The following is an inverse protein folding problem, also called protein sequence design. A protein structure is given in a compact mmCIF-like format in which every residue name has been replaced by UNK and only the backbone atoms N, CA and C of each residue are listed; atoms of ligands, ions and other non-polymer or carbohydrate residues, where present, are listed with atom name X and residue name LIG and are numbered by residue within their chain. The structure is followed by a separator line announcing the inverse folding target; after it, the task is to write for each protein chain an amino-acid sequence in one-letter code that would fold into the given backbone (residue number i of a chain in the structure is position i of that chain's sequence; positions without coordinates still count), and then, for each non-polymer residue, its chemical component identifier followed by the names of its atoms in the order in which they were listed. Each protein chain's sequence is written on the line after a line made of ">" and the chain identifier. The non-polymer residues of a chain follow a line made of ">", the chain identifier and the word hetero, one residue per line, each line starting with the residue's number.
data_IF_173520995898
#
_entry.id   IF_173520995898
#
_cell.length_a   1.000
_cell.length_b   1.000
_cell.length_c   1.000
_cell.angle_alpha   90.00
_cell.angle_beta   90.00
_cell.angle_gamma   90.00
#
_symmetry.space_group_name_H-M   'P 1'
#
loop_
_entity.id
_entity.type
_entity.pdbx_description
1 polymer ?
#
# COMPACT_ATOMS: atom_id res chain seq x y z
N UNK A 1 4.77 -19.89 -13.70
CA UNK A 1 5.51 -18.50 -12.81
C UNK A 1 5.11 -17.27 -13.43
N UNK A 2 3.95 -16.87 -12.72
CA UNK A 2 3.14 -15.33 -13.13
C UNK A 2 4.23 -14.28 -13.03
N UNK A 3 4.21 -14.15 -14.14
CA UNK A 3 5.30 -12.35 -14.82
C UNK A 3 5.14 -11.21 -13.87
N UNK A 4 5.55 -10.74 -12.52
CA UNK A 4 5.90 -10.00 -11.63
C UNK A 4 6.08 -8.47 -12.49
N UNK A 5 5.43 -8.36 -12.78
CA UNK A 5 5.36 -6.42 -12.81
C UNK A 5 4.08 -6.17 -14.07
N UNK A 6 3.09 -5.54 -14.00
CA UNK A 6 1.88 -5.08 -14.53
C UNK A 6 2.35 -3.45 -14.93
N UNK A 7 2.84 -2.59 -13.86
CA UNK A 7 3.18 -1.16 -13.85
C UNK A 7 4.39 -1.22 -12.99
N UNK A 8 4.92 -0.22 -13.19
CA UNK A 8 5.87 0.71 -12.54
C UNK A 8 5.99 0.81 -10.86
N UNK A 9 6.46 0.51 -10.16
CA UNK A 9 6.14 1.20 -9.06
C UNK A 9 6.52 2.81 -8.93
N UNK A 10 5.31 3.17 -8.19
CA UNK A 10 5.40 4.94 -8.29
C UNK A 10 6.00 5.45 -6.68
N UNK A 11 6.09 4.62 -5.90
CA UNK A 11 6.57 4.91 -4.52
C UNK A 11 7.56 5.91 -5.04
N UNK A 12 7.19 7.09 -3.83
CA UNK A 12 8.10 8.40 -3.43
C UNK A 12 9.49 8.34 -3.11
N UNK A 13 9.50 7.02 -3.03
CA UNK A 13 11.44 6.98 -2.26
C UNK A 13 11.91 6.26 -3.45
N UNK A 14 12.36 7.85 -4.26
CA UNK A 14 13.68 6.88 -5.08
C UNK A 14 14.81 6.72 -4.85
N UNK A 15 15.11 6.22 -3.84
CA UNK A 15 16.25 5.50 -3.65
C UNK A 15 16.00 4.12 -2.87
N UNK A 16 14.71 3.71 -2.93
CA UNK A 16 14.06 2.49 -2.22
C UNK A 16 14.81 1.39 -3.52
N UNK A 17 15.63 0.27 -2.73
CA UNK A 17 16.01 -0.91 -3.89
C UNK A 17 14.92 -1.50 -4.63
N UNK A 18 13.48 -1.36 -4.48
CA UNK A 18 12.26 -2.13 -4.68
C UNK A 18 11.43 -0.67 -5.55
N UNK A 19 12.66 0.44 -5.80
CA UNK A 19 11.68 1.79 -6.51
C UNK A 19 11.30 0.66 -8.14
N UNK A 20 10.40 1.51 -8.77
CA UNK A 20 9.86 0.45 -10.30
C UNK A 20 9.68 -1.24 -9.91
N UNK A 21 10.08 -1.70 -9.32
CA UNK A 21 9.87 -3.24 -8.86
C UNK A 21 8.15 -3.25 -8.17
N UNK A 22 7.14 -3.32 -8.26
CA UNK A 22 5.78 -3.26 -8.19
C UNK A 22 5.99 -4.07 -6.97
N UNK A 23 5.98 -5.58 -7.55
CA UNK A 23 5.69 -7.18 -6.86
C UNK A 23 6.93 -6.84 -5.77
N UNK A 24 8.52 -6.54 -5.77
CA UNK A 24 9.34 -6.51 -5.01
C UNK A 24 8.70 -5.62 -3.70
N UNK A 25 8.28 -4.56 -4.09
CA UNK A 25 8.13 -3.35 -2.98
C UNK A 25 7.00 -3.73 -2.26
N UNK A 26 5.72 -4.39 -2.70
CA UNK A 26 5.06 -4.95 -2.36
C UNK A 26 5.26 -5.66 -1.16
N UNK A 27 6.17 -7.31 -2.25
CA UNK A 27 6.27 -7.84 -0.81
C UNK A 27 7.63 -7.59 0.29
N UNK A 28 7.97 -6.67 -0.26
CA UNK A 28 8.75 -5.88 1.28
C UNK A 28 7.72 -5.28 1.99
N UNK A 29 7.08 -4.42 1.42
CA UNK A 29 6.40 -4.01 2.84
C UNK A 29 5.29 -4.87 3.63
N UNK A 30 4.64 -5.72 2.86
CA UNK A 30 4.14 -7.04 3.32
C UNK A 30 4.98 -7.64 4.32
N UNK A 31 5.98 -7.70 3.92
CA UNK A 31 7.14 -8.43 5.48
C UNK A 31 6.98 -7.60 6.48
N UNK A 32 6.89 -6.44 6.32
CA UNK A 32 7.31 -4.93 7.08
C UNK A 32 5.67 -4.35 7.99
N UNK A 33 5.09 -5.58 7.42
CA UNK A 33 3.57 -5.24 8.33
C UNK A 33 3.29 -4.09 7.83
N UNK A 34 3.43 -3.42 6.81
CA UNK A 34 3.47 -1.98 6.03
C UNK A 34 2.62 -2.06 4.98
N UNK A 35 2.12 -1.02 4.20
CA UNK A 35 1.48 -0.90 3.18
C UNK A 35 2.62 -0.05 2.31
N UNK A 36 2.44 -0.63 1.19
CA UNK A 36 2.71 0.66 0.03
C UNK A 36 2.34 1.77 -0.27
N UNK A 37 2.73 3.01 -0.92
CA UNK A 37 2.59 4.31 -1.18
C UNK A 37 0.93 4.46 -1.64
N UNK A 38 1.09 3.48 -2.66
CA UNK A 38 -0.16 3.40 -3.64
C UNK A 38 -1.95 2.97 -2.98
N UNK A 39 -1.28 1.89 -1.81
CA UNK A 39 -2.64 1.09 -1.08
C UNK A 39 -2.87 2.35 -0.13
N UNK A 40 -1.93 3.16 0.75
CA UNK A 40 -2.03 3.90 1.89
C UNK A 40 -3.47 4.75 1.68
N UNK A 41 -4.07 5.24 0.60
CA UNK A 41 -5.25 6.02 0.61
C UNK A 41 -6.40 5.21 0.74
N UNK A 42 -6.34 4.11 0.25
CA UNK A 42 -7.17 2.79 0.37
C UNK A 42 -7.80 2.36 1.73
N UNK A 43 -6.55 2.05 2.63
CA UNK A 43 -6.62 2.42 3.84
C UNK A 43 -7.45 2.94 4.68
N UNK A 44 -6.96 4.62 4.23
CA UNK A 44 -7.41 5.52 5.01
C UNK A 44 -8.57 5.59 4.89
N UNK A 45 -9.41 5.51 3.82
CA UNK A 45 -10.76 5.76 3.36
C UNK A 45 -11.60 4.57 4.21
N UNK A 46 -10.70 3.54 4.59
CA UNK A 46 -12.13 2.31 4.89
C UNK A 46 -11.39 2.65 6.31
N UNK A 47 -10.61 2.78 7.24
CA UNK A 47 -10.20 3.29 8.60
C UNK A 47 -11.26 4.64 8.75
N UNK A 48 -11.56 5.66 7.83
CA UNK A 48 -12.58 6.76 8.14
C UNK A 48 -13.87 6.08 8.68
N UNK A 49 -14.27 5.17 7.34
CA UNK A 49 -15.64 4.99 7.08
C UNK A 49 -16.01 4.49 8.70
N UNK A 50 -15.15 3.41 9.08
CA UNK A 50 -15.36 2.35 10.11
C UNK A 50 -15.25 3.28 11.59
N UNK A 51 -14.63 4.26 11.37
CA UNK A 51 -14.43 5.33 12.75
C UNK A 51 -15.66 6.33 12.47
N UNK A 52 -15.86 6.51 11.46
CA UNK A 52 -16.68 7.58 11.11
C UNK A 52 -18.55 6.87 12.02
N UNK A 53 -18.54 5.29 11.86
CA UNK A 53 -19.49 4.41 11.46
C UNK A 53 -19.83 3.85 13.41
N UNK A 54 -18.39 3.95 13.52
CA UNK A 54 -17.94 3.97 15.19
C UNK A 54 -19.03 5.32 15.87
N UNK A 55 -18.64 6.34 15.64
CA UNK A 55 -19.04 7.44 16.32
C UNK A 55 -20.36 7.63 15.88
N UNK A 56 -20.49 7.47 15.10
CA UNK A 56 -22.00 7.69 14.53
C UNK A 56 -23.54 6.25 15.58
N UNK A 57 -22.60 5.76 16.01
CA UNK A 57 -23.64 4.50 16.17
C UNK A 57 -23.57 4.58 17.95
N UNK A 58 -22.57 6.16 18.38
CA UNK A 58 -22.47 6.21 20.32
C UNK A 58 -23.61 8.13 20.68
#
# INVERSE_FOLDING_TARGET
>A
MEKCNVENCTCPHVNCENHGKCCACINAHYRKNSLVYCMRKISEARIKRAVDEALAGK
#
